data_IF_990692746949
#
_entry.id   IF_990692746949
#
_cell.length_a   1.000
_cell.length_b   1.000
_cell.length_c   1.000
_cell.angle_alpha   90.00
_cell.angle_beta   90.00
_cell.angle_gamma   90.00
#
_symmetry.space_group_name_H-M   'P 1'
#
loop_
_entity.id
_entity.type
_entity.pdbx_description
1 polymer ?
#
# COMPACT_ATOMS: atom_id res chain seq x y z
N UNK A 1 24.60 -85.38 -29.55
CA UNK A 1 26.01 -86.13 -29.47
C UNK A 1 26.74 -85.43 -29.59
N UNK A 2 27.86 -84.83 -29.19
CA UNK A 2 28.88 -84.06 -28.72
C UNK A 2 29.33 -82.82 -29.38
N UNK A 3 29.68 -82.02 -29.54
CA UNK A 3 31.13 -81.42 -28.83
C UNK A 3 31.47 -80.58 -28.95
N UNK A 4 31.69 -79.48 -27.74
CA UNK A 4 32.74 -78.61 -27.72
C UNK A 4 33.91 -77.42 -28.15
N UNK A 5 34.11 -76.43 -27.20
CA UNK A 5 34.58 -75.28 -27.28
C UNK A 5 35.58 -75.32 -28.07
N UNK A 6 36.18 -73.94 -28.58
CA UNK A 6 37.09 -73.28 -28.64
C UNK A 6 37.34 -72.03 -28.82
N UNK A 7 37.93 -70.65 -28.16
CA UNK A 7 38.36 -69.55 -28.61
C UNK A 7 39.35 -69.32 -29.55
N UNK A 8 39.50 -68.18 -30.46
CA UNK A 8 40.43 -67.29 -30.59
C UNK A 8 40.32 -66.19 -30.98
N UNK A 9 40.55 -64.94 -30.31
CA UNK A 9 40.13 -63.54 -30.86
C UNK A 9 40.89 -63.17 -31.66
N UNK A 10 40.80 -62.37 -32.77
CA UNK A 10 41.59 -61.37 -33.37
C UNK A 10 41.09 -59.92 -33.50
N UNK A 11 41.72 -59.03 -33.26
CA UNK A 11 40.88 -57.22 -33.22
C UNK A 11 41.16 -56.80 -34.55
N UNK A 12 40.44 -55.94 -34.80
CA UNK A 12 40.03 -54.83 -35.60
C UNK A 12 39.54 -54.26 -36.54
N UNK A 13 39.09 -52.85 -35.50
CA UNK A 13 38.49 -51.53 -36.44
C UNK A 13 37.27 -52.27 -37.37
N UNK A 14 36.32 -51.47 -36.83
CA UNK A 14 35.13 -51.09 -37.42
C UNK A 14 35.39 -49.76 -37.81
N UNK A 15 35.38 -48.59 -38.95
CA UNK A 15 34.44 -47.61 -39.48
C UNK A 15 33.25 -47.63 -39.46
N UNK A 16 32.67 -47.07 -38.86
CA UNK A 16 30.78 -46.41 -38.66
C UNK A 16 30.50 -44.96 -39.60
N UNK A 17 30.33 -45.34 -40.54
CA UNK A 17 29.55 -44.22 -41.66
C UNK A 17 28.26 -42.88 -40.77
N UNK A 18 29.03 -41.78 -41.41
CA UNK A 18 28.34 -40.84 -40.43
C UNK A 18 26.70 -41.06 -41.15
N UNK A 19 26.14 -40.97 -40.17
CA UNK A 19 24.44 -40.27 -39.99
C UNK A 19 24.29 -39.23 -39.95
N UNK A 20 24.11 -38.09 -40.64
CA UNK A 20 23.92 -36.89 -40.75
C UNK A 20 22.09 -37.11 -39.93
N UNK A 21 22.16 -36.42 -38.42
CA UNK A 21 21.16 -36.25 -37.73
C UNK A 21 20.28 -35.74 -38.62
N UNK A 22 18.91 -35.24 -38.61
CA UNK A 22 18.11 -34.26 -38.86
C UNK A 22 17.76 -33.66 -37.72
N UNK A 23 17.86 -31.91 -37.83
CA UNK A 23 17.99 -31.15 -37.04
C UNK A 23 15.86 -31.44 -36.13
N UNK A 24 16.07 -31.35 -35.26
CA UNK A 24 14.98 -31.67 -34.36
C UNK A 24 14.11 -29.96 -34.28
N UNK A 25 12.90 -29.76 -34.51
CA UNK A 25 12.47 -28.27 -33.98
C UNK A 25 12.49 -27.70 -33.01
N UNK A 26 13.26 -26.57 -32.78
CA UNK A 26 13.65 -25.59 -31.86
C UNK A 26 12.20 -25.51 -31.43
N UNK A 27 11.79 -25.90 -29.86
CA UNK A 27 10.63 -25.96 -29.10
C UNK A 27 11.46 -24.07 -29.02
N UNK A 28 9.81 -23.10 -29.59
CA UNK A 28 9.47 -21.81 -29.35
C UNK A 28 9.35 -21.45 -28.00
N UNK A 29 10.72 -21.30 -26.97
CA UNK A 29 10.36 -20.50 -25.68
C UNK A 29 8.80 -19.41 -25.63
N UNK A 30 7.58 -19.98 -25.64
CA UNK A 30 6.75 -19.58 -24.96
C UNK A 30 7.11 -18.26 -24.61
N UNK A 31 6.83 -16.54 -24.72
CA UNK A 31 7.68 -15.65 -23.73
C UNK A 31 6.48 -15.67 -22.71
N UNK A 32 7.75 -15.57 -21.37
CA UNK A 32 6.87 -15.52 -19.72
C UNK A 32 6.26 -14.04 -19.74
N UNK A 33 4.64 -14.69 -19.96
CA UNK A 33 3.79 -13.47 -19.35
C UNK A 33 3.46 -12.92 -18.05
N UNK A 34 4.36 -14.06 -17.40
CA UNK A 34 4.27 -13.13 -15.75
C UNK A 34 5.51 -11.81 -15.86
N UNK A 35 5.43 -10.83 -15.96
CA UNK A 35 6.14 -9.95 -15.72
C UNK A 35 6.75 -10.23 -14.78
N UNK A 36 8.27 -9.80 -14.89
CA UNK A 36 9.09 -10.35 -13.67
C UNK A 36 8.53 -9.21 -12.47
N UNK A 37 8.62 -10.06 -11.50
CA UNK A 37 8.18 -9.30 -10.23
C UNK A 37 8.98 -8.34 -9.41
N UNK A 38 8.30 -7.26 -10.20
CA UNK A 38 8.55 -5.84 -9.22
C UNK A 38 7.47 -5.62 -8.23
N UNK A 39 8.30 -6.60 -6.83
CA UNK A 39 7.51 -6.19 -5.72
C UNK A 39 7.68 -5.15 -4.98
N UNK A 40 6.68 -4.57 -4.35
CA UNK A 40 7.10 -3.73 -3.45
C UNK A 40 8.09 -4.26 -2.90
N UNK A 41 9.49 -3.12 -2.90
CA UNK A 41 10.63 -3.00 -1.90
C UNK A 41 9.96 -3.05 -0.70
N UNK A 42 10.01 -3.53 0.09
CA UNK A 42 9.69 -3.50 1.61
C UNK A 42 9.48 -4.91 2.59
N UNK A 43 9.65 -4.61 3.73
CA UNK A 43 8.60 -6.26 4.22
C UNK A 43 7.48 -5.37 4.19
N UNK A 44 6.67 -6.59 4.14
CA UNK A 44 5.41 -6.79 4.33
C UNK A 44 4.72 -7.02 5.51
N UNK A 45 5.86 -7.31 6.72
CA UNK A 45 5.34 -7.83 8.05
C UNK A 45 4.40 -7.08 8.68
N UNK A 46 4.60 -5.42 8.50
CA UNK A 46 4.20 -4.71 9.12
C UNK A 46 2.60 -4.02 8.43
N UNK A 47 2.63 -4.40 7.54
CA UNK A 47 1.18 -3.83 6.56
C UNK A 47 -0.04 -3.83 7.09
N UNK A 48 -1.11 -3.12 7.48
CA UNK A 48 -2.35 -3.32 7.61
C UNK A 48 -2.91 -3.31 6.74
N UNK A 49 -3.37 -4.66 6.34
CA UNK A 49 -4.94 -4.19 5.28
C UNK A 49 -5.77 -4.29 5.62
N UNK A 50 -7.11 -3.76 5.19
CA UNK A 50 -8.63 -3.91 5.56
C UNK A 50 -9.13 -3.90 4.38
N UNK A 51 -10.08 -4.78 4.06
CA UNK A 51 -10.89 -4.53 2.59
C UNK A 51 -12.83 -5.22 3.14
N UNK A 52 -13.78 -4.63 2.24
CA UNK A 52 -14.93 -4.78 2.12
C UNK A 52 -15.24 -4.60 0.75
N UNK A 53 -15.99 -5.97 0.05
CA UNK A 53 -16.05 -5.49 -1.24
C UNK A 53 -15.15 -5.15 -2.01
N UNK A 54 -15.26 -3.82 -3.23
CA UNK A 54 -14.26 -3.61 -4.16
C UNK A 54 -13.64 -2.49 -2.89
N UNK A 55 -13.69 -1.66 -1.57
CA UNK A 55 -12.98 -0.92 -1.60
C UNK A 55 -11.98 -2.06 -0.58
N UNK A 56 -10.20 -1.52 -0.61
CA UNK A 56 -9.53 -1.51 0.22
C UNK A 56 -8.60 -0.73 0.61
N UNK A 57 -7.95 -0.79 1.86
CA UNK A 57 -7.18 -0.08 1.91
C UNK A 57 -5.80 -0.38 2.97
N UNK A 58 -4.56 0.13 2.17
CA UNK A 58 -3.33 -0.48 2.84
C UNK A 58 -2.47 0.60 3.01
N UNK A 59 -1.92 -0.01 4.60
CA UNK A 59 -1.30 1.37 5.03
C UNK A 59 0.14 0.94 6.13
N UNK A 60 1.28 1.07 5.74
CA UNK A 60 2.61 0.55 5.85
C UNK A 60 3.35 2.26 6.39
N UNK A 61 4.45 2.26 7.46
CA UNK A 61 5.44 2.92 7.62
C UNK A 61 5.89 3.91 6.67
N UNK A 62 5.84 2.79 5.51
CA UNK A 62 7.11 3.04 4.55
C UNK A 62 6.92 2.21 3.08
N UNK A 63 6.35 3.35 2.04
CA UNK A 63 6.77 2.38 1.23
C UNK A 63 5.73 3.05 0.11
N UNK A 64 6.20 2.77 -1.56
CA UNK A 64 5.08 3.03 -2.32
C UNK A 64 3.64 1.83 -2.79
N UNK A 65 2.65 2.28 -2.96
CA UNK A 65 1.44 1.51 -3.56
C UNK A 65 0.37 1.54 -2.08
N UNK A 66 0.64 2.04 -1.24
CA UNK A 66 -0.28 2.11 -0.22
C UNK A 66 -1.25 3.69 -0.02
N UNK A 67 -2.04 2.83 0.60
CA UNK A 67 -3.89 4.45 0.58
C UNK A 67 -5.05 3.50 0.74
N UNK A 68 -5.96 4.06 0.02
CA UNK A 68 -7.55 3.70 -0.25
C UNK A 68 -7.43 3.18 -1.28
N UNK A 69 -8.38 2.13 -1.98
CA UNK A 69 -8.73 1.63 -3.47
C UNK A 69 -9.61 1.23 -3.51
N UNK A 70 -10.44 1.78 -4.59
CA UNK A 70 -12.01 1.30 -5.18
C UNK A 70 -11.17 1.46 -6.65
N UNK A 71 -12.20 -0.14 -7.40
CA UNK A 71 -11.94 -0.76 -8.66
C UNK A 71 -10.42 -0.22 -8.91
N UNK A 72 -9.23 -0.97 -8.27
CA UNK A 72 -7.56 -1.28 -9.12
C UNK A 72 -7.35 0.25 -9.36
N UNK A 73 -7.78 1.49 -8.56
CA UNK A 73 -7.42 2.56 -8.56
C UNK A 73 -7.41 3.02 -7.06
N UNK A 74 -6.03 3.65 -7.10
CA UNK A 74 -5.65 4.23 -5.84
C UNK A 74 -6.29 5.78 -5.87
N UNK A 75 -7.41 5.89 -4.60
CA UNK A 75 -7.75 7.45 -4.44
C UNK A 75 -7.20 8.00 -3.41
N UNK A 76 -6.38 7.94 -2.46
CA UNK A 76 -5.92 8.55 -1.19
C UNK A 76 -4.01 7.50 -1.15
N UNK A 77 -3.33 8.35 -1.61
CA UNK A 77 -1.96 8.00 -1.60
C UNK A 77 -1.17 8.09 -0.06
N UNK A 78 -1.74 8.50 0.92
CA UNK A 78 -1.79 8.71 1.91
C UNK A 78 -2.46 9.97 2.92
N UNK A 79 -2.02 9.46 4.37
CA UNK A 79 -2.85 10.82 5.41
C UNK A 79 -1.82 10.43 6.47
N UNK A 80 -1.22 11.56 6.84
CA UNK A 80 -0.65 11.35 8.11
C UNK A 80 -1.26 12.53 9.04
N UNK A 81 -0.95 11.63 10.23
CA UNK A 81 -1.52 12.43 11.97
C UNK A 81 -0.33 13.13 12.50
N UNK A 82 -0.49 14.51 13.04
CA UNK A 82 0.47 14.85 13.78
C UNK A 82 -0.28 15.38 14.96
N UNK A 83 0.94 15.58 16.14
CA UNK A 83 0.72 15.95 17.46
C UNK A 83 1.51 17.07 17.43
N UNK A 84 1.54 18.15 17.69
CA UNK A 84 1.79 19.45 17.50
C UNK A 84 3.03 19.67 16.41
N UNK A 85 3.02 19.01 15.15
CA UNK A 85 3.56 18.52 14.17
C UNK A 85 4.09 17.69 14.28
N UNK A 86 4.37 16.76 15.09
CA UNK A 86 5.21 15.65 15.24
C UNK A 86 4.69 14.69 15.11
N UNK A 87 5.06 13.27 14.21
CA UNK A 87 4.31 12.20 13.87
C UNK A 87 4.32 11.46 15.18
N UNK A 88 3.15 11.13 15.98
CA UNK A 88 3.44 9.85 17.32
C UNK A 88 4.14 8.55 16.71
N UNK A 89 4.52 8.27 18.17
CA UNK A 89 5.19 6.87 18.42
C UNK A 89 4.09 5.72 18.12
N UNK A 90 4.46 4.51 17.10
CA UNK A 90 3.84 3.23 16.93
C UNK A 90 3.86 2.75 17.62
N UNK A 91 2.84 2.23 18.78
CA UNK A 91 2.75 1.24 19.78
C UNK A 91 2.59 -0.37 19.46
N UNK A 92 1.19 -0.18 18.90
CA UNK A 92 0.82 -1.71 18.34
C UNK A 92 -0.12 -1.46 17.30
N UNK A 93 -0.20 -2.15 16.23
CA UNK A 93 -1.21 -2.05 14.74
C UNK A 93 -1.43 -3.52 15.03
N UNK A 94 -2.80 -3.35 14.97
CA UNK A 94 -3.42 -4.40 14.71
C UNK A 94 -4.39 -4.93 13.60
N UNK A 95 -4.29 -5.49 12.45
CA UNK A 95 -5.81 -5.33 11.62
C UNK A 95 -6.45 -6.79 12.50
N UNK A 96 -7.68 -6.29 12.48
CA UNK A 96 -8.51 -7.61 13.93
C UNK A 96 -9.00 -8.24 12.40
N UNK A 97 -8.79 -8.50 11.41
CA UNK A 97 -9.13 -9.31 10.64
C UNK A 97 -10.37 -8.63 9.57
N UNK A 98 -10.59 -8.66 8.34
CA UNK A 98 -11.74 -8.07 7.46
C UNK A 98 -11.52 -6.93 7.08
N UNK A 99 -12.24 -6.26 7.39
CA UNK A 99 -12.91 -4.71 6.92
C UNK A 99 -12.61 -3.48 8.06
N UNK A 100 -11.75 -4.15 9.65
CA UNK A 100 -11.31 -3.51 10.50
C UNK A 100 -9.55 -3.35 11.21
N UNK A 101 -9.44 -2.36 11.48
CA UNK A 101 -7.97 -2.36 12.22
C UNK A 101 -7.79 -1.39 13.23
N UNK A 102 -6.71 -1.58 14.25
CA UNK A 102 -6.96 -0.73 15.23
C UNK A 102 -5.48 -0.31 15.65
N UNK A 103 -5.12 0.99 15.63
CA UNK A 103 -3.47 1.45 15.61
C UNK A 103 -3.42 2.33 17.15
N UNK A 104 -2.88 2.00 18.25
CA UNK A 104 -2.08 2.37 19.31
C UNK A 104 -0.89 2.92 18.95
N UNK A 105 -0.94 4.22 19.39
CA UNK A 105 -0.09 5.24 19.04
C UNK A 105 -0.08 6.55 20.24
N UNK A 106 1.07 7.10 20.44
CA UNK A 106 1.22 7.94 21.63
C UNK A 106 2.72 9.52 21.50
N UNK A 107 2.45 9.81 21.94
CA UNK A 107 3.09 11.22 21.64
C UNK A 107 4.21 11.50 22.02
N UNK A 108 4.86 11.65 21.28
CA UNK A 108 6.91 12.08 21.81
C UNK A 108 6.67 13.22 22.80
N UNK A 109 7.78 13.41 23.64
CA UNK A 109 8.25 14.44 24.47
C UNK A 109 8.11 15.69 23.71
N UNK A 110 7.39 16.31 24.11
CA UNK A 110 6.98 18.02 23.45
C UNK A 110 6.51 18.75 24.40
N UNK A 111 7.02 20.04 23.82
CA UNK A 111 6.62 21.15 24.80
C UNK A 111 4.82 21.54 24.32
N UNK A 112 4.35 22.81 24.49
CA UNK A 112 2.85 22.96 24.02
C UNK A 112 2.50 24.30 25.17
N UNK A 113 2.42 25.66 24.38
CA UNK A 113 1.90 26.70 25.29
C UNK A 113 2.59 26.79 26.92
N UNK A 114 4.20 26.25 26.76
CA UNK A 114 5.04 26.61 27.55
C UNK A 114 4.62 25.01 29.32
N UNK A 115 3.43 24.36 28.92
CA UNK A 115 3.49 22.81 29.33
C UNK A 115 4.40 21.71 28.91
N UNK A 116 4.85 21.15 29.50
CA UNK A 116 5.39 19.81 28.76
C UNK A 116 4.61 18.38 29.24
N UNK A 117 4.75 18.20 27.77
CA UNK A 117 4.11 16.80 27.93
C UNK A 117 4.84 15.45 27.23
N UNK A 118 5.60 14.90 28.92
CA UNK A 118 6.26 14.17 28.81
C UNK A 118 5.76 12.73 27.64
N UNK A 119 6.78 12.09 26.86
CA UNK A 119 7.10 10.92 26.54
C UNK A 119 5.84 10.27 26.60
N UNK A 120 4.54 9.50 26.20
CA UNK A 120 3.77 8.72 26.73
C UNK A 120 2.83 9.15 27.30
N UNK A 121 2.39 10.29 27.86
CA UNK A 121 1.19 11.02 28.11
C UNK A 121 0.09 11.18 27.28
N UNK A 122 0.14 10.70 25.89
CA UNK A 122 -0.96 11.00 25.57
C UNK A 122 -1.23 9.29 24.85
N UNK A 123 -2.06 8.63 25.32
CA UNK A 123 -2.57 7.68 24.62
C UNK A 123 -3.50 8.08 23.33
N UNK A 124 -3.36 7.63 22.12
CA UNK A 124 -4.02 7.97 20.79
C UNK A 124 -4.28 6.45 20.23
N UNK A 125 -5.66 6.47 20.07
CA UNK A 125 -6.52 5.00 19.26
C UNK A 125 -6.75 4.98 18.01
N UNK A 126 -6.05 4.88 17.00
CA UNK A 126 -6.93 5.12 15.81
C UNK A 126 -8.03 3.71 14.92
N UNK A 127 -8.97 3.97 15.24
CA UNK A 127 -9.63 2.97 14.73
C UNK A 127 -10.01 2.90 13.50
N UNK A 128 -9.95 2.06 12.59
CA UNK A 128 -10.54 2.34 10.86
C UNK A 128 -11.27 1.26 10.53
N UNK A 129 -12.24 1.34 9.44
CA UNK A 129 -13.29 0.73 9.07
C UNK A 129 -13.36 0.96 7.75
N UNK A 130 -13.41 0.10 6.80
CA UNK A 130 -13.47 0.17 5.35
C UNK A 130 -15.00 -0.38 5.18
N UNK A 131 -16.02 0.66 4.47
CA UNK A 131 -16.96 -0.45 4.08
C UNK A 131 -17.16 0.12 2.50
N UNK A 132 -18.17 -1.05 1.89
CA UNK A 132 -18.86 -0.84 0.46
C UNK A 132 -20.04 -0.34 0.85
N UNK A 133 -20.81 0.25 2.00
CA UNK A 133 -22.07 0.65 1.96
C UNK A 133 -22.27 1.44 3.85
N UNK A 134 -22.43 2.44 3.32
CA UNK A 134 -21.65 3.35 2.23
C UNK A 134 -19.99 3.28 1.68
N UNK A 135 -19.93 3.09 0.86
CA UNK A 135 -18.45 3.10 0.33
C UNK A 135 -17.36 4.14 1.03
N UNK A 136 -16.37 3.80 1.33
CA UNK A 136 -15.30 4.82 1.97
C UNK A 136 -14.47 3.48 3.06
N UNK A 137 -13.61 4.47 3.65
CA UNK A 137 -12.70 4.58 4.80
C UNK A 137 -13.24 5.32 5.99
N UNK A 138 -13.69 4.99 6.84
CA UNK A 138 -14.09 5.75 8.47
C UNK A 138 -13.07 5.50 9.04
N UNK A 139 -12.66 6.56 9.93
CA UNK A 139 -11.47 6.89 10.99
C UNK A 139 -12.14 7.68 12.01
N UNK A 140 -11.85 6.93 13.20
CA UNK A 140 -11.84 7.32 14.38
C UNK A 140 -10.70 7.85 15.47
N UNK A 141 -10.30 8.69 15.68
CA UNK A 141 -9.24 8.77 16.89
C UNK A 141 -9.30 9.44 18.13
N UNK A 142 -9.38 8.54 18.95
CA UNK A 142 -9.83 8.52 20.46
C UNK A 142 -8.44 9.14 21.34
N UNK A 143 -8.58 10.35 21.88
CA UNK A 143 -7.14 10.75 22.66
C UNK A 143 -7.56 10.42 24.20
N UNK A 144 -6.67 9.84 24.94
CA UNK A 144 -6.44 10.21 26.08
C UNK A 144 -5.57 10.05 27.20
N UNK A 145 -5.67 11.62 27.68
CA UNK A 145 -4.33 12.05 28.40
C UNK A 145 -4.22 11.56 29.98
N UNK A 146 -3.16 11.23 29.79
CA UNK A 146 -2.50 11.00 31.43
C UNK A 146 -1.61 12.09 31.92
N UNK A 147 -1.50 12.89 31.54
CA UNK A 147 -0.65 14.20 31.95
C UNK A 147 -0.85 14.89 32.91
N UNK A 148 -0.35 15.56 34.06
CA UNK A 148 -0.51 16.06 35.31
C UNK A 148 -1.07 17.03 35.04
N UNK A 149 -0.83 17.55 34.50
CA UNK A 149 -2.31 18.92 33.84
C UNK A 149 -2.87 18.82 32.56
N UNK A 150 -3.84 20.17 32.60
CA UNK A 150 -4.74 20.21 31.30
C UNK A 150 -3.48 21.04 30.24
N UNK A 151 -3.36 20.10 29.04
CA UNK A 151 -2.61 20.39 27.75
C UNK A 151 -3.81 20.85 26.84
N UNK A 152 -3.29 21.86 25.86
CA UNK A 152 -4.00 21.97 24.64
C UNK A 152 -2.35 22.21 23.65
N UNK A 153 -2.79 21.33 22.81
CA UNK A 153 -1.81 21.11 21.67
C UNK A 153 -3.03 21.11 20.45
N UNK A 154 -2.27 21.14 19.03
CA UNK A 154 -3.15 21.08 17.99
C UNK A 154 -2.74 19.63 17.38
N UNK A 155 -3.97 19.10 17.01
CA UNK A 155 -3.68 18.05 16.43
C UNK A 155 -3.96 17.69 14.64
N UNK A 156 -2.92 17.56 13.51
CA UNK A 156 -3.18 17.96 12.38
C UNK A 156 -3.61 16.65 11.58
N UNK A 157 -4.17 16.74 10.55
CA UNK A 157 -4.20 15.96 9.75
C UNK A 157 -3.70 16.21 8.54
N UNK A 158 -2.64 15.37 7.12
CA UNK A 158 -2.45 16.04 6.17
C UNK A 158 -2.66 14.82 4.81
N UNK A 159 -3.62 15.12 4.02
CA UNK A 159 -4.47 14.16 3.26
C UNK A 159 -3.17 14.56 1.87
N UNK A 160 -2.91 13.60 1.20
CA UNK A 160 -2.54 13.03 -0.61
C UNK A 160 -3.46 12.19 -1.38
N UNK A 161 -3.78 13.15 -2.36
CA UNK A 161 -4.47 12.08 -3.36
C UNK A 161 -3.40 12.21 -4.78
N UNK A 162 -3.50 10.90 -5.33
CA UNK A 162 -2.50 10.94 -6.76
C UNK A 162 -3.76 9.86 -8.14
N UNK A 163 -5.12 9.52 -7.72
CA UNK A 163 -5.38 8.58 -8.77
C UNK A 163 -4.37 7.37 -9.59
N UNK A 164 -3.88 6.45 -9.24
CA UNK A 164 -2.97 5.70 -10.04
C UNK A 164 -3.64 4.77 -9.95
N UNK A 165 -3.45 4.01 -10.79
CA UNK A 165 -4.01 2.47 -11.23
C UNK A 165 -3.38 1.22 -10.78
N UNK A 166 -3.14 0.76 -10.68
CA UNK A 166 -2.80 -0.75 -9.54
C UNK A 166 -1.65 -1.44 -10.67
N UNK A 167 -2.08 -1.55 -11.87
CA UNK A 167 -0.76 -1.78 -12.87
C UNK A 167 0.39 -0.78 -13.03
N UNK A 168 0.31 0.64 -12.56
CA UNK A 168 1.34 1.37 -12.77
C UNK A 168 1.64 1.72 -11.45
N UNK A 169 0.83 1.62 -10.55
CA UNK A 169 1.74 1.23 -9.02
C UNK A 169 2.74 0.30 -9.21
N UNK A 170 2.47 -1.06 -9.93
CA UNK A 170 3.22 -2.15 -9.82
C UNK A 170 4.33 -2.01 -11.26
N UNK A 171 4.48 -0.80 -11.71
CA UNK A 171 5.58 -0.62 -12.88
C UNK A 171 5.27 -1.75 -14.08
N UNK A 172 3.62 -1.97 -14.41
CA UNK A 172 3.54 -2.83 -15.32
C UNK A 172 3.07 -2.10 -16.41
N UNK A 173 2.33 -0.53 -16.55
CA UNK A 173 2.47 0.35 -17.19
C UNK A 173 2.62 1.53 -17.03
N UNK A 174 3.11 2.34 -17.54
CA UNK A 174 3.17 3.71 -17.47
C UNK A 174 2.34 4.45 -18.67
N UNK A 175 1.04 4.34 -18.59
CA UNK A 175 -0.14 5.19 -19.52
C UNK A 175 0.53 6.91 -19.59
N UNK A 176 -0.60 7.41 -20.16
CA UNK A 176 -0.77 9.08 -20.01
C UNK A 176 -1.23 9.41 -19.22
N UNK A 177 -1.06 10.31 -18.02
CA UNK A 177 -1.58 10.94 -16.92
C UNK A 177 -2.68 11.39 -17.00
N UNK A 178 -3.87 11.67 -16.08
CA UNK A 178 -4.71 12.48 -16.40
C UNK A 178 -4.29 14.36 -15.42
N UNK A 179 -5.62 15.40 -15.11
CA UNK A 179 -5.30 16.38 -14.81
C UNK A 179 -5.71 16.08 -13.14
N UNK A 180 -4.67 16.05 -12.47
CA UNK A 180 -4.83 16.45 -10.83
C UNK A 180 -5.68 17.84 -10.84
N UNK A 181 -6.35 18.34 -10.39
CA UNK A 181 -7.01 19.56 -9.61
C UNK A 181 -6.48 19.82 -8.67
N UNK A 182 -6.28 21.26 -8.28
CA UNK A 182 -6.16 21.58 -6.57
C UNK A 182 -7.40 21.19 -5.71
N UNK A 183 -7.07 21.25 -4.61
CA UNK A 183 -7.98 20.02 -3.63
C UNK A 183 -8.62 21.64 -3.32
N UNK A 184 -10.49 21.19 -3.11
CA UNK A 184 -11.32 22.63 -3.13
C UNK A 184 -11.76 21.85 -1.40
N UNK A 185 -12.32 23.10 -0.63
CA UNK A 185 -13.24 23.03 0.52
C UNK A 185 -14.50 22.91 0.39
N UNK A 186 -15.07 22.30 0.77
CA UNK A 186 -16.78 22.85 0.77
C UNK A 186 -16.89 22.64 2.42
N UNK A 187 -17.48 23.68 3.20
CA UNK A 187 -17.70 23.62 4.90
C UNK A 187 -16.73 22.78 5.33
N UNK A 188 -16.76 21.15 6.47
CA UNK A 188 -16.14 20.76 6.82
C UNK A 188 -15.53 19.14 5.98
N UNK A 189 -15.43 19.48 4.10
CA UNK A 189 -15.41 18.08 3.18
C UNK A 189 -14.40 18.87 2.66
N UNK A 190 -13.29 18.07 2.27
CA UNK A 190 -12.05 18.37 1.67
C UNK A 190 -12.22 17.31 0.51
N UNK A 191 -11.97 17.97 -0.69
CA UNK A 191 -12.39 17.18 -2.05
C UNK A 191 -10.84 17.09 -2.90
N UNK A 192 -10.89 16.34 -3.37
CA UNK A 192 -9.50 15.75 -4.74
C UNK A 192 -10.39 15.32 -5.78
N UNK A 193 -10.38 16.16 -6.78
CA UNK A 193 -10.96 15.80 -8.00
C UNK A 193 -9.89 15.64 -9.35
N UNK A 194 -9.85 14.22 -9.80
CA UNK A 194 -9.20 14.28 -10.97
C UNK A 194 -9.48 13.34 -11.94
N UNK A 195 -8.91 14.40 -13.46
CA UNK A 195 -9.62 14.25 -14.54
C UNK A 195 -9.24 12.66 -15.46
N UNK A 196 -9.22 11.83 -15.31
CA UNK A 196 -8.01 10.80 -16.28
C UNK A 196 -7.69 10.96 -17.43
N UNK A 197 -6.47 10.39 -17.78
CA UNK A 197 -6.51 10.34 -19.45
C UNK A 197 -7.47 9.23 -20.40
N UNK A 198 -8.25 8.58 -19.37
CA UNK A 198 -9.48 7.36 -19.80
C UNK A 198 -10.71 8.45 -19.91
N UNK A 199 -10.59 9.71 -19.83
CA UNK A 199 -11.86 10.80 -20.24
C UNK A 199 -13.16 10.35 -18.91
N UNK A 200 -12.47 9.71 -17.59
CA UNK A 200 -12.96 9.42 -16.29
C UNK A 200 -12.53 9.97 -15.42
N UNK A 201 -13.74 11.30 -14.84
CA UNK A 201 -13.60 11.59 -13.45
C UNK A 201 -13.91 11.09 -12.69
N UNK A 202 -13.03 11.20 -11.58
CA UNK A 202 -12.64 10.83 -10.14
C UNK A 202 -12.81 11.34 -9.13
N UNK A 203 -13.43 11.59 -7.90
CA UNK A 203 -13.30 12.43 -6.45
C UNK A 203 -13.00 11.05 -5.60
N UNK A 204 -12.49 12.03 -4.64
CA UNK A 204 -12.57 11.30 -2.93
C UNK A 204 -12.76 12.55 -2.22
N UNK A 205 -13.89 12.72 -1.79
CA UNK A 205 -14.30 13.61 -0.87
C UNK A 205 -13.85 13.03 0.85
N UNK A 206 -13.50 14.02 1.91
CA UNK A 206 -12.76 13.56 2.83
C UNK A 206 -13.85 14.63 3.99
N UNK A 207 -14.86 13.81 4.64
CA UNK A 207 -15.58 14.54 5.44
C UNK A 207 -15.11 14.42 7.33
N UNK A 208 -15.14 15.58 7.89
CA UNK A 208 -14.44 15.66 9.63
C UNK A 208 -15.94 15.95 10.25
N UNK A 209 -15.54 14.94 11.44
CA UNK A 209 -16.18 15.25 12.72
C UNK A 209 -15.70 15.25 13.92
N UNK A 210 -15.33 16.00 14.47
CA UNK A 210 -15.75 17.78 14.82
C UNK A 210 -15.00 18.51 13.34
N UNK A 211 -16.01 19.34 13.10
CA UNK A 211 -15.03 20.07 12.03
C UNK A 211 -13.71 21.07 12.41
N UNK A 212 -12.95 20.88 11.42
CA UNK A 212 -11.33 21.37 11.62
C UNK A 212 -11.81 22.60 12.25
N UNK A 213 -10.79 23.60 12.85
CA UNK A 213 -10.77 24.70 13.40
C UNK A 213 -9.73 25.80 11.76
N UNK A 214 -8.99 25.06 11.28
CA UNK A 214 -8.54 25.40 10.60
C UNK A 214 -7.86 24.55 9.12
N UNK A 215 -8.43 25.11 7.82
CA UNK A 215 -8.46 24.24 6.80
C UNK A 215 -7.09 24.61 5.56
N UNK A 216 -6.37 23.93 5.10
CA UNK A 216 -5.46 24.57 4.56
C UNK A 216 -4.81 23.42 3.30
N UNK A 217 -5.07 23.68 2.14
CA UNK A 217 -3.68 22.81 0.64
C UNK A 217 -3.50 21.29 1.76
N UNK A 218 -4.85 20.62 1.88
CA UNK A 218 -4.95 18.84 2.20
C UNK A 218 -4.36 18.79 3.94
N UNK A 219 -4.13 19.77 4.75
CA UNK A 219 -3.83 20.12 6.14
C UNK A 219 -5.24 20.87 6.31
N UNK A 220 -5.30 19.82 7.55
CA UNK A 220 -6.53 19.99 8.89
C UNK A 220 -5.80 20.34 9.94
N UNK A 221 -5.94 21.33 11.27
CA UNK A 221 -6.16 21.25 12.44
C UNK A 221 -7.03 21.62 13.43
#
# INVERSE_FOLDING_TARGET
MLQSNEKTGMTTSNQLMDHKATPQPSHAETPDLVPGNFGIRGSVTHAVVIKEGDVFFLSLERGHGFGLYYHDCRFLDGYELRVSGSKPDALVSNAEGGSTATLGLSNRAMECDGQKLLKNDLEIRWSRKVSSEPQGLFDTITLHSFAAARIAFPLALRFRADFEDIFAIRGLFQGQRGTLHSPKWRERVLQFLYEGADGLDRAVAIGFSPAPLAMEDGNVR
#
